data_IF_068819845408
#
_entry.id   IF_068819845408
#
_cell.length_a   1.000
_cell.length_b   1.000
_cell.length_c   1.000
_cell.angle_alpha   90.00
_cell.angle_beta   90.00
_cell.angle_gamma   90.00
#
_symmetry.space_group_name_H-M   'P 1'
#
loop_
_entity.id
_entity.type
_entity.pdbx_description
1 polymer ?
#
# COMPACT_ATOMS: atom_id res chain seq x y z
N UNK A 1 -47.29 -14.00 -23.72
CA UNK A 1 -46.92 -13.05 -23.09
C UNK A 1 -46.59 -11.69 -23.84
N UNK A 2 -46.78 -10.78 -23.89
CA UNK A 2 -46.73 -9.98 -24.97
C UNK A 2 -45.31 -9.05 -23.71
N UNK A 3 -44.25 -8.77 -24.54
CA UNK A 3 -42.97 -8.22 -24.19
C UNK A 3 -43.86 -6.51 -24.53
N UNK A 4 -44.85 -5.56 -24.06
CA UNK A 4 -44.60 -4.36 -24.44
C UNK A 4 -43.12 -3.50 -24.17
N UNK A 5 -42.32 -3.35 -25.01
CA UNK A 5 -41.26 -2.36 -25.20
C UNK A 5 -42.30 -1.07 -24.74
N UNK A 6 -41.57 -0.16 -23.30
CA UNK A 6 -41.78 0.91 -23.22
C UNK A 6 -41.06 1.70 -23.73
N UNK A 7 -42.12 2.63 -25.18
CA UNK A 7 -41.49 3.36 -25.97
C UNK A 7 -41.02 5.23 -25.02
N UNK A 8 -40.55 4.90 -24.20
CA UNK A 8 -39.83 6.15 -24.02
C UNK A 8 -39.89 7.75 -24.85
N UNK A 9 -40.88 8.11 -24.71
CA UNK A 9 -41.88 9.53 -26.25
C UNK A 9 -40.71 10.69 -24.75
N UNK A 10 -39.96 10.97 -25.77
CA UNK A 10 -39.03 12.00 -25.27
C UNK A 10 -39.68 13.54 -25.10
N UNK A 11 -41.18 13.64 -25.99
CA UNK A 11 -41.81 14.39 -25.52
C UNK A 11 -42.77 15.09 -24.61
N UNK A 12 -42.47 13.94 -23.25
CA UNK A 12 -42.46 14.01 -22.37
C UNK A 12 -41.75 15.12 -21.05
N UNK A 13 -40.63 15.26 -21.54
CA UNK A 13 -39.73 16.10 -20.60
C UNK A 13 -40.36 17.86 -21.47
N UNK A 14 -41.08 18.09 -22.31
CA UNK A 14 -41.32 19.46 -22.29
C UNK A 14 -41.99 20.07 -21.50
N UNK A 15 -42.66 19.21 -19.91
CA UNK A 15 -43.09 20.23 -18.69
C UNK A 15 -41.88 19.77 -17.51
N UNK A 16 -40.37 19.85 -17.95
CA UNK A 16 -39.37 19.70 -17.05
C UNK A 16 -39.69 20.86 -15.67
N UNK A 17 -40.20 21.95 -15.74
CA UNK A 17 -40.70 23.12 -14.95
C UNK A 17 -41.96 22.47 -13.78
N UNK A 18 -42.30 21.35 -14.25
CA UNK A 18 -43.61 20.78 -13.45
C UNK A 18 -42.97 19.89 -13.06
N UNK A 19 -41.93 18.76 -13.62
CA UNK A 19 -41.62 17.50 -12.86
C UNK A 19 -40.38 17.80 -11.79
N UNK A 20 -39.66 19.32 -12.11
CA UNK A 20 -38.04 19.23 -11.53
C UNK A 20 -37.65 20.83 -11.75
N UNK A 21 -38.42 21.49 -11.28
CA UNK A 21 -38.17 22.99 -10.88
C UNK A 21 -37.08 23.50 -10.52
N UNK A 22 -36.38 22.96 -9.84
CA UNK A 22 -34.67 22.62 -9.69
C UNK A 22 -33.94 22.37 -10.75
N UNK A 23 -34.09 21.55 -11.31
CA UNK A 23 -33.13 21.35 -12.29
C UNK A 23 -33.48 22.48 -13.50
N UNK A 24 -34.87 22.52 -13.89
CA UNK A 24 -34.85 23.66 -14.83
C UNK A 24 -34.75 25.01 -15.16
N UNK A 25 -34.52 24.81 -13.71
CA UNK A 25 -33.65 26.42 -13.32
C UNK A 25 -32.07 26.15 -13.35
N UNK A 26 -31.41 25.07 -13.77
CA UNK A 26 -29.94 24.94 -14.00
C UNK A 26 -29.88 25.70 -15.64
N UNK A 27 -28.69 25.79 -15.60
CA UNK A 27 -28.25 26.84 -17.36
C UNK A 27 -28.40 25.32 -18.12
N UNK A 28 -28.75 25.01 -19.10
CA UNK A 28 -28.73 23.77 -20.39
C UNK A 28 -27.44 24.44 -20.96
N UNK A 29 -26.00 24.15 -20.32
CA UNK A 29 -24.75 24.33 -21.17
C UNK A 29 -24.07 23.12 -20.69
N UNK A 30 -23.19 22.83 -21.59
CA UNK A 30 -22.48 21.36 -21.67
C UNK A 30 -21.31 21.72 -20.71
N UNK A 31 -21.23 21.25 -19.49
CA UNK A 31 -19.93 21.71 -19.04
C UNK A 31 -18.59 20.68 -19.01
N UNK A 32 -18.78 19.60 -20.15
CA UNK A 32 -17.99 18.85 -20.71
C UNK A 32 -16.96 19.87 -21.95
N UNK A 33 -15.70 20.24 -21.65
CA UNK A 33 -15.19 20.85 -22.46
C UNK A 33 -13.70 20.11 -22.52
N UNK A 34 -13.13 19.58 -23.60
CA UNK A 34 -11.95 19.35 -23.55
C UNK A 34 -10.78 20.64 -23.98
N UNK A 35 -9.75 20.49 -23.36
CA UNK A 35 -8.96 21.34 -23.90
C UNK A 35 -8.40 21.64 -25.65
N UNK A 36 -8.34 22.81 -25.93
CA UNK A 36 -7.40 22.56 -27.84
C UNK A 36 -6.03 21.84 -27.87
N UNK A 37 -6.51 21.11 -28.28
CA UNK A 37 -5.49 19.98 -29.03
C UNK A 37 -5.30 19.08 -28.08
N UNK A 38 -6.05 18.35 -27.38
CA UNK A 38 -6.36 17.22 -26.25
C UNK A 38 -6.62 15.99 -27.35
N UNK A 39 -7.08 15.97 -28.07
CA UNK A 39 -7.34 14.88 -29.40
C UNK A 39 -5.60 14.49 -30.16
N UNK A 40 -4.87 15.98 -30.41
CA UNK A 40 -3.96 16.00 -31.16
C UNK A 40 -2.55 15.22 -30.17
N UNK A 41 -2.53 15.50 -28.96
CA UNK A 41 -1.96 14.80 -27.85
C UNK A 41 -2.21 13.17 -27.07
N UNK A 42 -3.30 13.17 -27.36
CA UNK A 42 -3.18 11.58 -27.25
C UNK A 42 -2.66 10.99 -27.62
N UNK A 43 -2.60 10.12 -28.85
CA UNK A 43 -2.29 9.11 -29.54
C UNK A 43 -0.79 9.19 -28.91
N UNK A 44 0.09 10.26 -28.66
CA UNK A 44 1.37 10.34 -28.51
C UNK A 44 1.44 9.53 -26.94
N UNK A 45 0.57 10.51 -26.11
CA UNK A 45 0.42 9.71 -24.80
C UNK A 45 -0.37 8.43 -24.44
N UNK A 46 -1.02 8.10 -25.26
CA UNK A 46 -1.32 6.41 -25.48
C UNK A 46 0.14 5.61 -25.84
N UNK A 47 0.74 6.16 -27.48
CA UNK A 47 2.33 5.38 -27.11
C UNK A 47 2.64 5.25 -26.19
N UNK A 48 3.52 6.32 -25.77
CA UNK A 48 4.16 6.23 -24.64
C UNK A 48 4.17 5.52 -23.88
N UNK A 49 3.00 5.76 -22.99
CA UNK A 49 2.13 4.29 -22.45
C UNK A 49 2.19 2.65 -22.86
N UNK A 50 1.80 2.20 -23.94
CA UNK A 50 2.06 1.28 -24.31
C UNK A 50 3.57 1.01 -24.80
N UNK A 51 4.09 1.61 -25.33
CA UNK A 51 5.26 0.85 -26.15
C UNK A 51 6.56 0.95 -24.70
N UNK A 52 6.22 1.61 -23.68
CA UNK A 52 7.94 1.70 -23.05
C UNK A 52 8.13 0.37 -22.46
N UNK A 53 9.14 -0.26 -23.82
CA UNK A 53 10.08 -1.60 -23.62
C UNK A 53 9.93 -1.61 -22.02
N UNK A 54 8.99 -3.06 -21.63
CA UNK A 54 9.38 -3.38 -20.45
C UNK A 54 11.04 -3.74 -19.88
N UNK A 55 11.67 -2.69 -19.41
CA UNK A 55 13.44 -2.69 -19.31
C UNK A 55 13.10 -4.28 -18.35
N UNK A 56 13.54 -4.91 -19.32
CA UNK A 56 13.81 -6.95 -19.05
C UNK A 56 15.11 -6.76 -18.30
N UNK A 57 15.48 -6.16 -16.93
CA UNK A 57 16.38 -6.37 -16.65
C UNK A 57 17.02 -7.33 -16.95
N UNK A 58 18.68 -6.21 -17.01
CA UNK A 58 19.53 -7.15 -17.93
C UNK A 58 20.30 -8.99 -17.04
N UNK A 59 19.67 -8.73 -16.32
CA UNK A 59 19.76 -10.16 -14.79
C UNK A 59 19.27 -11.24 -15.28
N UNK A 60 18.31 -10.79 -16.23
CA UNK A 60 16.98 -11.78 -16.34
C UNK A 60 17.79 -12.68 -17.51
N UNK A 61 18.53 -11.72 -18.49
CA UNK A 61 18.97 -12.52 -19.50
C UNK A 61 20.39 -12.85 -19.31
N UNK A 62 21.09 -12.85 -17.94
CA UNK A 62 22.14 -13.67 -17.73
C UNK A 62 22.09 -14.28 -17.01
N UNK A 63 20.92 -14.67 -16.03
CA UNK A 63 20.44 -16.02 -15.55
C UNK A 63 20.40 -17.09 -16.14
N UNK A 64 19.89 -16.85 -17.68
CA UNK A 64 19.86 -18.30 -18.92
C UNK A 64 21.00 -18.34 -19.58
N UNK A 65 22.43 -17.11 -19.33
CA UNK A 65 23.57 -18.31 -19.42
C UNK A 65 23.99 -19.08 -18.58
N UNK A 66 23.79 -18.63 -17.17
CA UNK A 66 24.72 -18.79 -16.13
C UNK A 66 23.80 -20.43 -15.75
N UNK A 67 22.38 -20.55 -15.76
CA UNK A 67 21.75 -21.91 -15.95
C UNK A 67 22.37 -22.88 -17.28
N UNK A 68 23.37 -23.00 -18.22
CA UNK A 68 23.86 -24.03 -19.35
C UNK A 68 25.10 -24.89 -18.50
N UNK A 69 24.85 -25.88 -18.33
CA UNK A 69 26.03 -26.47 -17.78
C UNK A 69 27.96 -26.48 -18.28
N UNK A 70 27.48 -25.90 -19.48
CA UNK A 70 28.98 -25.62 -20.31
C UNK A 70 29.85 -24.79 -19.72
N UNK A 71 29.27 -23.89 -18.82
CA UNK A 71 30.46 -22.68 -18.78
C UNK A 71 30.77 -22.78 -16.69
N UNK A 72 30.46 -23.94 -16.08
CA UNK A 72 30.74 -24.24 -14.68
C UNK A 72 31.67 -24.04 -14.32
N UNK A 73 33.14 -24.76 -15.21
CA UNK A 73 33.94 -24.88 -15.19
C UNK A 73 35.19 -23.19 -15.19
N UNK A 74 34.73 -22.81 -16.46
CA UNK A 74 35.30 -21.50 -16.65
C UNK A 74 35.45 -20.34 -15.70
N UNK A 75 34.26 -20.52 -15.13
CA UNK A 75 33.19 -19.46 -14.02
C UNK A 75 34.06 -19.51 -12.93
N UNK A 76 33.51 -20.74 -12.54
CA UNK A 76 34.60 -20.97 -10.87
C UNK A 76 35.99 -20.87 -11.19
N UNK A 77 36.87 -21.05 -12.13
CA UNK A 77 38.22 -20.35 -12.52
C UNK A 77 38.25 -18.78 -12.69
N UNK A 78 37.75 -18.23 -13.72
CA UNK A 78 37.41 -16.39 -12.96
C UNK A 78 37.56 -16.09 -11.80
N UNK A 79 36.34 -16.30 -11.13
CA UNK A 79 35.73 -16.36 -9.88
C UNK A 79 36.63 -16.49 -9.06
N UNK A 80 37.11 -17.48 -8.78
CA UNK A 80 38.85 -18.11 -7.86
C UNK A 80 39.93 -16.90 -7.94
N UNK A 81 39.80 -16.98 -9.36
CA UNK A 81 41.22 -15.64 -9.43
C UNK A 81 41.07 -14.09 -8.94
N UNK A 82 39.70 -13.94 -9.66
CA UNK A 82 39.08 -12.56 -8.79
C UNK A 82 38.90 -12.61 -7.24
N UNK A 83 38.90 -13.65 -6.65
CA UNK A 83 38.76 -13.71 -4.95
C UNK A 83 40.43 -14.06 -4.45
N UNK A 84 40.82 -14.36 -5.25
CA UNK A 84 42.92 -14.64 -4.86
C UNK A 84 43.24 -13.16 -5.63
N UNK A 85 42.83 -12.65 -6.47
CA UNK A 85 43.60 -11.28 -6.91
C UNK A 85 42.91 -9.95 -5.39
N UNK A 86 41.85 -9.89 -5.17
CA UNK A 86 41.16 -9.41 -4.43
C UNK A 86 42.06 -9.17 -2.78
N UNK A 87 42.03 -11.00 -2.63
CA UNK A 87 42.72 -11.53 -1.04
C UNK A 87 44.10 -10.55 -1.76
N UNK A 88 44.97 -10.83 -2.79
CA UNK A 88 46.16 -10.56 -2.78
C UNK A 88 46.24 -8.89 -2.21
N UNK A 89 45.62 -8.34 -3.06
CA UNK A 89 45.48 -6.41 -3.02
C UNK A 89 44.66 -6.21 -1.91
N UNK A 90 44.10 -6.76 -1.52
CA UNK A 90 43.47 -6.10 -0.13
C UNK A 90 44.33 -6.86 0.87
N UNK A 91 45.02 -6.63 1.37
CA UNK A 91 45.97 -6.43 2.69
C UNK A 91 45.23 -6.29 3.63
N UNK A 92 44.71 -7.28 4.60
CA UNK A 92 43.69 -6.55 5.83
C UNK A 92 44.59 -5.80 6.44
N UNK A 93 44.66 -4.56 6.31
CA UNK A 93 44.97 -3.38 7.66
C UNK A 93 43.98 -4.03 9.13
N UNK A 94 44.56 -4.76 9.67
CA UNK A 94 44.51 -4.95 10.61
C UNK A 94 43.25 -4.46 11.84
N UNK A 95 42.49 -3.42 11.22
CA UNK A 95 40.97 -2.91 11.67
C UNK A 95 39.73 -3.88 11.75
N UNK A 96 39.40 -4.54 13.15
CA UNK A 96 38.70 -5.55 12.95
C UNK A 96 36.74 -5.01 12.80
N UNK A 97 35.85 -5.27 12.31
CA UNK A 97 34.84 -5.32 11.61
C UNK A 97 34.15 -4.80 12.80
N UNK A 98 34.24 -3.27 12.82
CA UNK A 98 32.91 -2.25 13.41
C UNK A 98 31.58 -1.96 12.23
N UNK A 99 31.93 -2.01 11.04
CA UNK A 99 30.83 -1.35 10.84
C UNK A 99 29.73 -1.93 10.18
N UNK A 100 29.11 -3.00 11.19
CA UNK A 100 27.60 -3.88 11.20
C UNK A 100 27.20 -3.75 12.42
N UNK A 101 27.76 -3.19 13.43
CA UNK A 101 26.67 -3.15 14.88
C UNK A 101 26.06 -2.00 15.13
N UNK A 102 26.52 -0.67 14.41
CA UNK A 102 26.05 0.77 14.67
C UNK A 102 24.52 0.46 13.96
N UNK A 103 23.94 0.25 13.46
CA UNK A 103 22.39 0.19 12.59
C UNK A 103 21.74 -0.46 14.05
N UNK A 104 21.00 0.24 13.98
CA UNK A 104 19.75 -0.02 15.74
C UNK A 104 18.73 0.45 15.11
N UNK A 105 17.78 -0.21 15.28
CA UNK A 105 16.11 -0.33 15.19
C UNK A 105 15.78 1.33 14.66
N UNK A 106 16.48 1.86 15.42
CA UNK A 106 15.92 4.08 15.49
C UNK A 106 16.63 4.03 14.44
N UNK A 107 18.05 4.06 14.02
CA UNK A 107 18.12 4.80 12.57
C UNK A 107 17.63 4.47 11.71
N UNK A 108 16.95 3.46 11.44
CA UNK A 108 16.19 2.43 10.28
C UNK A 108 14.56 3.02 9.97
N UNK A 109 14.49 3.56 11.64
CA UNK A 109 13.13 3.84 11.50
C UNK A 109 12.91 5.34 11.40
N UNK A 110 13.94 6.00 11.45
CA UNK A 110 14.63 7.73 11.38
C UNK A 110 14.12 8.02 9.63
N UNK A 111 14.88 6.78 8.98
CA UNK A 111 14.99 6.69 7.50
C UNK A 111 14.01 6.57 6.86
N UNK A 112 13.03 5.55 7.17
CA UNK A 112 12.06 5.28 6.70
C UNK A 112 10.36 5.52 7.83
N UNK A 113 10.20 6.61 8.77
CA UNK A 113 8.89 6.34 9.37
C UNK A 113 7.70 5.73 9.14
N UNK A 114 7.53 4.96 7.55
CA UNK A 114 6.26 4.63 7.08
C UNK A 114 6.45 2.94 7.93
N UNK A 115 7.78 2.55 8.05
CA UNK A 115 8.10 0.94 8.27
C UNK A 115 6.85 1.06 9.84
N UNK A 116 7.09 1.62 10.51
CA UNK A 116 6.27 1.48 11.71
C UNK A 116 4.84 1.11 11.65
N UNK A 117 4.28 1.85 10.36
CA UNK A 117 3.16 0.58 9.85
C UNK A 117 2.54 -0.06 9.13
N UNK A 118 4.02 -0.97 8.39
CA UNK A 118 4.16 -1.99 8.09
C UNK A 118 4.17 -3.16 9.31
N UNK A 119 4.86 -2.72 10.67
CA UNK A 119 5.05 -4.03 11.36
C UNK A 119 3.53 -4.40 11.85
N UNK A 120 3.55 -5.83 11.65
CA UNK A 120 2.37 -6.55 12.52
C UNK A 120 2.14 -6.38 14.20
N UNK A 121 1.07 -5.81 14.63
CA UNK A 121 0.96 -5.42 15.95
C UNK A 121 1.28 -6.51 16.69
N UNK A 122 0.98 -8.08 16.48
CA UNK A 122 1.87 -8.78 17.12
C UNK A 122 3.40 -9.02 17.86
N UNK A 123 4.08 -8.78 16.50
CA UNK A 123 5.53 -8.64 16.60
C UNK A 123 5.75 -7.61 17.83
N UNK A 124 5.13 -6.21 17.83
CA UNK A 124 5.54 -5.17 19.02
C UNK A 124 5.07 -5.83 20.20
N UNK A 125 3.91 -6.47 20.31
CA UNK A 125 3.71 -7.15 21.46
C UNK A 125 5.20 -7.96 21.94
N UNK A 126 5.49 -9.32 20.93
CA UNK A 126 6.66 -9.56 20.90
C UNK A 126 7.47 -9.31 21.53
N UNK A 127 8.53 -8.23 21.03
CA UNK A 127 9.05 -7.45 21.14
C UNK A 127 9.36 -7.04 22.71
N UNK A 128 8.02 -6.01 23.25
CA UNK A 128 7.82 -5.20 24.36
C UNK A 128 7.31 -6.76 25.41
N UNK A 129 7.36 -7.64 25.19
CA UNK A 129 7.46 -9.11 26.29
C UNK A 129 8.76 -9.55 26.50
N UNK A 130 9.46 -9.80 25.58
CA UNK A 130 10.63 -10.05 25.50
C UNK A 130 11.72 -9.28 26.04
N UNK A 131 11.57 -8.05 26.09
CA UNK A 131 12.13 -7.23 26.88
C UNK A 131 12.07 -7.13 28.31
N UNK A 132 10.63 -7.32 28.80
CA UNK A 132 10.34 -7.38 30.38
C UNK A 132 10.75 -8.87 30.48
N UNK A 133 11.07 -9.83 30.04
CA UNK A 133 11.20 -11.00 30.36
C UNK A 133 10.17 -11.75 30.45
N UNK A 134 8.89 -11.58 30.16
CA UNK A 134 7.83 -11.75 30.28
C UNK A 134 7.57 -13.35 29.14
N UNK A 135 6.95 -14.05 29.48
CA UNK A 135 6.51 -15.10 28.50
C UNK A 135 5.35 -15.25 27.40
N UNK A 136 4.91 -15.20 26.62
CA UNK A 136 3.80 -14.68 25.63
C UNK A 136 2.71 -15.36 25.84
N UNK A 137 2.91 -16.94 26.72
CA UNK A 137 1.62 -17.58 27.02
C UNK A 137 0.90 -16.67 28.25
N UNK A 138 1.39 -15.73 28.75
CA UNK A 138 0.68 -15.38 30.41
C UNK A 138 -0.22 -13.58 29.54
N UNK A 139 0.33 -13.14 28.69
CA UNK A 139 0.08 -12.32 27.92
C UNK A 139 -1.57 -12.74 27.37
N UNK A 140 -1.50 -13.75 26.67
CA UNK A 140 -2.78 -13.97 26.06
C UNK A 140 -3.90 -14.69 26.86
N UNK A 141 -3.42 -15.47 27.61
CA UNK A 141 -4.34 -15.83 28.79
C UNK A 141 -4.90 -14.97 29.67
N UNK A 142 -4.24 -13.90 29.93
CA UNK A 142 -4.86 -12.72 30.73
C UNK A 142 -5.79 -11.60 29.80
N UNK A 143 -5.50 -10.91 28.53
CA UNK A 143 -6.48 -10.52 27.74
C UNK A 143 -7.33 -11.45 27.24
N UNK A 144 -7.14 -12.62 27.23
CA UNK A 144 -8.84 -13.16 26.54
C UNK A 144 -9.69 -13.36 27.84
N UNK A 145 -9.46 -13.22 29.36
CA UNK A 145 -10.39 -12.93 30.09
C UNK A 145 -11.18 -11.37 30.49
N UNK A 146 -9.99 -10.29 30.22
CA UNK A 146 -10.63 -8.84 30.32
C UNK A 146 -11.72 -8.76 29.35
N UNK A 147 -11.85 -9.62 28.49
CA UNK A 147 -12.76 -9.04 27.11
C UNK A 147 -14.55 -9.45 27.72
N UNK A 148 -14.57 -10.06 28.71
CA UNK A 148 -15.68 -10.78 29.08
C UNK A 148 -16.19 -9.83 30.29
N UNK A 149 -15.86 -9.19 31.42
CA UNK A 149 -15.95 -8.51 32.61
C UNK A 149 -16.32 -6.94 32.91
N UNK A 150 -16.48 -6.39 31.33
CA UNK A 150 -16.86 -4.99 31.86
C UNK A 150 -18.34 -5.63 31.31
N UNK A 151 -18.73 -4.98 32.60
CA UNK A 151 -20.59 -5.32 33.06
C UNK A 151 -21.04 -4.18 31.30
N UNK A 152 -22.37 -4.72 31.32
CA UNK A 152 -23.00 -3.68 30.66
C UNK A 152 -23.65 -2.43 30.81
N UNK A 153 -23.84 -2.26 32.42
CA UNK A 153 -23.98 -1.53 33.05
C UNK A 153 -22.65 0.09 32.76
N UNK A 154 -20.98 -0.89 32.90
CA UNK A 154 -20.41 0.09 33.29
C UNK A 154 -19.64 0.68 31.66
N UNK A 155 -20.30 0.21 30.99
CA UNK A 155 -20.92 0.51 29.46
C UNK A 155 -21.44 1.35 29.22
N UNK A 156 -22.93 1.49 30.33
CA UNK A 156 -23.93 2.65 30.22
C UNK A 156 -23.79 3.81 30.91
N UNK A 157 -22.44 3.42 32.07
CA UNK A 157 -22.45 4.64 33.26
C UNK A 157 -21.30 5.50 31.91
N UNK A 158 -20.31 4.79 31.12
CA UNK A 158 -19.42 5.64 30.31
C UNK A 158 -20.01 6.34 28.78
N UNK A 159 -21.00 5.66 28.31
CA UNK A 159 -21.96 6.60 27.38
C UNK A 159 -22.88 6.99 27.89
N UNK A 160 -23.22 7.71 29.27
CA UNK A 160 -23.86 8.58 30.06
C UNK A 160 -23.49 9.82 30.82
N UNK A 161 -22.22 9.54 30.55
CA UNK A 161 -20.70 10.86 31.27
C UNK A 161 -20.86 11.26 30.07
N UNK A 162 -20.50 11.02 28.52
CA UNK A 162 -20.34 11.53 27.62
C UNK A 162 -21.70 11.95 26.83
N UNK A 163 -22.00 13.40 27.57
CA UNK A 163 -22.98 13.69 26.99
C UNK A 163 -23.28 14.12 25.37
N UNK A 164 -24.25 12.86 25.05
CA UNK A 164 -24.02 12.68 23.24
C UNK A 164 -25.00 13.91 22.89
N UNK A 165 -24.50 15.04 22.42
CA UNK A 165 -25.24 16.07 21.35
C UNK A 165 -26.21 15.37 20.52
N UNK A 166 -27.58 15.43 20.79
CA UNK A 166 -28.52 14.50 20.30
C UNK A 166 -29.18 15.19 19.05
N UNK A 167 -28.19 16.51 18.98
CA UNK A 167 -28.67 17.70 17.60
C UNK A 167 -27.94 16.82 16.18
N UNK A 168 -27.15 16.27 16.45
CA UNK A 168 -26.18 15.49 15.33
C UNK A 168 -27.18 14.80 14.55
N UNK A 169 -28.32 14.04 15.16
CA UNK A 169 -28.89 13.17 14.52
C UNK A 169 -30.16 13.61 13.52
N UNK A 170 -30.43 14.81 13.77
CA UNK A 170 -32.09 15.48 13.16
C UNK A 170 -31.04 16.00 11.92
N UNK A 171 -30.00 16.21 11.36
CA UNK A 171 -29.25 17.01 10.00
C UNK A 171 -28.75 16.10 9.27
N UNK A 172 -29.25 14.96 9.21
CA UNK A 172 -29.13 13.99 8.31
C UNK A 172 -30.72 13.48 7.37
#
# INVERSE_FOLDING_TARGET
MSKEKMKYNIDEFDNLDELAPGLSKIKKENPFRVPDGYFDKLPNIIREKIIKPKSVSVWEQFFLLLKQPKYSVSLAVATMAIVIALFVFVKPDGQEDQFLSDITIEDILRENPELIYSIDESLIIEVLLAENGEDIRDYYDYNIKSDTSISDDEIIDYLSDENFDTELIYNL
#
